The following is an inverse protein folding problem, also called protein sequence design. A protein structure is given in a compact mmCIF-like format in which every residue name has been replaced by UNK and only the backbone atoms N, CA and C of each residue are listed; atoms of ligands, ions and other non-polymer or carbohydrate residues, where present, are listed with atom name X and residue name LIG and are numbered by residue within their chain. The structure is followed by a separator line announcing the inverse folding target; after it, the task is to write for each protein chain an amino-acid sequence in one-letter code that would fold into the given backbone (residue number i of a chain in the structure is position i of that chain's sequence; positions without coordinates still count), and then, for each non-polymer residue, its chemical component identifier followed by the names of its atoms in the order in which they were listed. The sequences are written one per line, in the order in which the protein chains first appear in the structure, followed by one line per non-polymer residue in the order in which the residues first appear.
data_IF_307466209772
#
_entry.id   IF_307466209772
#
_cell.length_a   1.000
_cell.length_b   1.000
_cell.length_c   1.000
_cell.angle_alpha   90.00
_cell.angle_beta   90.00
_cell.angle_gamma   90.00
#
_symmetry.space_group_name_H-M   'P 1'
#
loop_
_entity.id
_entity.type
_entity.pdbx_description
1 polymer ?
#
# COMPACT_ATOMS: atom_id res chain seq x y z
N UNK A 1 9.38 6.20 -8.71
CA UNK A 1 9.79 6.57 -7.60
C UNK A 1 11.35 6.58 -6.95
N UNK A 2 12.24 5.49 -6.72
CA UNK A 2 13.31 5.05 -6.52
C UNK A 2 14.10 6.20 -7.26
N UNK A 3 14.73 6.21 -8.82
CA UNK A 3 15.24 6.98 -9.60
C UNK A 3 15.04 8.38 -9.04
N UNK A 4 13.75 9.07 -9.41
CA UNK A 4 13.44 10.55 -9.23
C UNK A 4 13.72 10.60 -7.49
N UNK A 5 13.79 9.58 -6.50
CA UNK A 5 14.75 10.22 -4.88
C UNK A 5 16.07 10.20 -5.28
N UNK A 6 16.29 9.43 -6.05
CA UNK A 6 17.84 9.70 -6.62
C UNK A 6 18.71 10.58 -6.94
N UNK A 7 17.76 11.12 -7.97
CA UNK A 7 18.39 12.17 -9.14
C UNK A 7 17.93 13.30 -8.05
N UNK A 8 17.04 13.43 -7.35
CA UNK A 8 16.79 14.26 -6.21
C UNK A 8 17.71 14.99 -5.25
N UNK A 9 18.09 13.40 -4.67
CA UNK A 9 19.27 13.41 -3.67
C UNK A 9 20.30 14.07 -4.22
N UNK A 10 20.54 13.84 -5.19
CA UNK A 10 21.80 14.20 -6.34
C UNK A 10 22.06 15.38 -6.17
N UNK A 11 20.67 15.93 -6.52
CA UNK A 11 20.40 17.54 -6.92
C UNK A 11 20.91 17.57 -8.09
N UNK A 12 20.81 16.78 -9.41
CA UNK A 12 20.69 17.08 -10.60
C UNK A 12 20.50 15.19 -11.14
N UNK A 13 20.95 15.52 -12.52
CA UNK A 13 20.21 14.02 -13.50
C UNK A 13 21.37 13.85 -14.21
N UNK A 14 22.38 12.54 -14.60
CA UNK A 14 23.25 12.18 -15.19
C UNK A 14 22.55 12.49 -16.58
N UNK A 15 23.70 12.41 -17.50
CA UNK A 15 23.35 12.33 -19.02
C UNK A 15 23.09 10.92 -19.46
N UNK A 16 23.52 10.05 -18.51
CA UNK A 16 22.74 8.58 -19.38
C UNK A 16 22.49 7.96 -17.86
N UNK A 17 21.68 7.37 -17.46
CA UNK A 17 20.86 5.97 -16.97
C UNK A 17 20.76 4.77 -17.59
N UNK A 18 21.67 4.06 -17.24
CA UNK A 18 22.32 2.38 -17.48
C UNK A 18 21.67 1.20 -16.38
N UNK A 19 20.63 0.49 -16.74
CA UNK A 19 20.11 -0.51 -15.81
C UNK A 19 20.24 -1.80 -16.95
N UNK A 20 20.21 -2.98 -15.97
CA UNK A 20 20.24 -3.77 -16.04
C UNK A 20 18.86 -4.27 -17.02
N UNK A 21 19.00 -5.60 -17.36
CA UNK A 21 17.35 -6.10 -18.86
C UNK A 21 16.52 -5.95 -17.63
N UNK A 22 16.27 -5.00 -17.35
CA UNK A 22 14.67 -4.48 -16.33
C UNK A 22 13.41 -4.75 -17.27
N UNK A 23 12.41 -5.79 -16.90
CA UNK A 23 11.24 -5.69 -17.67
C UNK A 23 10.42 -3.97 -17.75
N UNK A 24 10.61 -3.86 -16.63
CA UNK A 24 10.10 -2.53 -16.06
C UNK A 24 11.08 -1.19 -16.95
N UNK A 25 11.69 -1.17 -17.39
CA UNK A 25 12.62 -0.03 -18.55
C UNK A 25 12.59 -0.76 -20.06
N UNK A 26 12.54 -1.93 -20.59
CA UNK A 26 12.57 -2.51 -21.32
C UNK A 26 11.84 -3.71 -21.93
N UNK A 27 11.53 -3.96 -23.06
CA UNK A 27 10.45 -4.19 -23.39
C UNK A 27 11.42 -5.50 -24.49
N UNK A 28 11.32 -6.76 -23.13
CA UNK A 28 12.58 -7.71 -23.93
C UNK A 28 11.99 -8.75 -24.52
N UNK A 29 10.41 -8.09 -25.41
CA UNK A 29 10.05 -9.16 -26.24
C UNK A 29 10.22 -8.59 -27.63
N UNK A 30 10.74 -7.43 -27.60
CA UNK A 30 11.15 -6.97 -28.86
C UNK A 30 12.02 -7.50 -29.93
N UNK A 31 12.35 -7.39 -30.59
CA UNK A 31 13.60 -7.29 -31.36
C UNK A 31 14.87 -6.67 -31.41
N UNK A 32 13.64 -5.33 -31.51
CA UNK A 32 14.68 -4.18 -30.99
C UNK A 32 14.60 -3.36 -29.73
N UNK A 33 15.83 -3.30 -28.93
CA UNK A 33 15.93 -2.49 -28.07
C UNK A 33 14.66 -0.80 -27.80
N UNK A 34 13.68 -1.65 -27.35
CA UNK A 34 12.68 -0.64 -26.60
C UNK A 34 12.19 -0.40 -25.45
N UNK A 35 12.77 1.28 -24.62
CA UNK A 35 12.04 1.53 -23.99
C UNK A 35 10.67 1.57 -23.56
N UNK A 36 10.25 0.87 -22.10
CA UNK A 36 9.00 0.59 -21.83
C UNK A 36 8.28 2.53 -21.49
N UNK A 37 6.96 2.30 -22.55
CA UNK A 37 6.31 4.15 -22.57
C UNK A 37 6.57 4.68 -21.11
N UNK A 38 6.65 4.32 -20.01
CA UNK A 38 6.87 4.72 -18.69
C UNK A 38 8.07 5.18 -18.55
N UNK A 39 9.05 4.57 -18.63
CA UNK A 39 10.69 4.54 -18.69
C UNK A 39 11.42 5.68 -19.56
N UNK A 40 10.51 5.43 -20.71
CA UNK A 40 10.91 6.43 -21.61
C UNK A 40 10.47 7.77 -21.53
N UNK A 41 9.54 7.79 -20.95
CA UNK A 41 8.26 9.16 -20.66
C UNK A 41 9.37 9.97 -19.29
N UNK A 42 9.98 8.92 -18.50
CA UNK A 42 10.67 9.53 -17.45
C UNK A 42 12.15 9.97 -17.81
N UNK A 43 13.08 8.82 -18.93
CA UNK A 43 13.94 9.75 -19.26
C UNK A 43 14.06 11.10 -20.16
N UNK A 44 13.03 10.93 -21.09
CA UNK A 44 12.48 12.13 -21.28
C UNK A 44 12.44 13.58 -20.40
N UNK A 45 11.47 13.09 -19.51
CA UNK A 45 11.09 14.18 -18.50
C UNK A 45 12.49 14.81 -17.73
N UNK A 46 13.52 13.71 -17.32
CA UNK A 46 14.63 14.42 -16.75
C UNK A 46 16.05 14.34 -17.90
N UNK A 47 15.61 14.29 -19.28
CA UNK A 47 16.76 14.46 -20.05
C UNK A 47 17.97 13.28 -20.38
N UNK A 48 17.80 12.48 -19.67
CA UNK A 48 18.75 11.10 -19.80
C UNK A 48 18.46 10.44 -21.02
N UNK A 49 19.55 9.54 -21.31
CA UNK A 49 19.62 8.45 -21.94
C UNK A 49 19.30 7.64 -21.81
N UNK A 50 18.35 6.91 -21.65
CA UNK A 50 18.06 5.17 -21.42
C UNK A 50 18.46 4.44 -22.33
N UNK A 51 19.62 3.26 -21.26
CA UNK A 51 20.72 2.52 -21.82
C UNK A 51 20.52 0.97 -20.99
N UNK A 52 20.89 -0.04 -21.82
CA UNK A 52 21.07 -1.24 -21.09
C UNK A 52 22.26 -1.91 -20.89
N UNK A 53 22.83 -2.84 -19.60
CA UNK A 53 24.14 -3.42 -20.10
C UNK A 53 23.61 -4.77 -21.19
N UNK A 54 24.58 -4.77 -22.16
CA UNK A 54 25.30 -5.81 -23.01
C UNK A 54 24.55 -7.27 -22.67
N UNK A 55 23.58 -8.25 -22.90
CA UNK A 55 23.17 -9.78 -22.55
C UNK A 55 24.68 -10.03 -22.83
N UNK A 56 24.85 -10.92 -21.36
CA UNK A 56 25.22 -12.22 -21.24
C UNK A 56 27.00 -11.49 -21.22
N UNK A 57 27.32 -9.83 -20.90
CA UNK A 57 28.38 -9.63 -20.18
C UNK A 57 28.03 -9.52 -18.83
N UNK A 58 28.13 -10.24 -17.94
CA UNK A 58 28.79 -10.29 -16.43
C UNK A 58 29.19 -9.09 -15.90
N UNK A 59 30.31 -9.07 -16.18
CA UNK A 59 31.25 -7.57 -15.64
C UNK A 59 30.88 -6.77 -15.66
N UNK A 60 29.82 -6.09 -16.47
CA UNK A 60 28.89 -4.83 -16.46
C UNK A 60 29.02 -4.20 -15.27
N UNK A 61 28.10 -5.38 -14.58
CA UNK A 61 27.19 -5.05 -13.44
C UNK A 61 28.93 -4.80 -12.27
N UNK A 62 29.74 -5.60 -12.36
CA UNK A 62 30.51 -5.32 -11.29
C UNK A 62 30.83 -3.82 -10.06
N UNK A 63 30.38 -3.28 -10.55
CA UNK A 63 30.53 -2.18 -9.37
C UNK A 63 29.55 -2.03 -8.80
N UNK A 64 28.64 -2.35 -9.57
CA UNK A 64 26.62 -2.03 -8.24
C UNK A 64 26.87 -3.33 -7.35
N UNK A 65 27.35 -4.35 -8.28
CA UNK A 65 27.29 -5.43 -7.31
C UNK A 65 28.33 -5.59 -5.73
N UNK A 66 29.18 -4.79 -6.31
CA UNK A 66 30.23 -4.62 -5.57
C UNK A 66 29.69 -3.56 -4.50
N UNK A 67 28.90 -3.01 -4.97
CA UNK A 67 28.20 -1.49 -3.86
C UNK A 67 27.10 -2.72 -3.33
N UNK A 68 26.33 -2.74 -3.61
CA UNK A 68 25.54 -3.47 -3.28
C UNK A 68 25.98 -5.43 -2.09
N UNK A 69 27.26 -5.36 -2.69
CA UNK A 69 27.68 -5.83 -1.62
C UNK A 69 28.21 -5.61 0.25
N UNK A 70 29.13 -3.94 -0.26
CA UNK A 70 29.15 -3.32 0.32
C UNK A 70 28.10 -3.14 1.44
N UNK A 71 27.31 -2.32 1.23
CA UNK A 71 25.80 -2.11 1.51
C UNK A 71 25.31 -3.02 2.80
N UNK A 72 24.96 -4.41 1.83
CA UNK A 72 24.73 -5.74 2.99
C UNK A 72 25.37 -6.04 4.04
N UNK A 73 26.75 -5.97 3.55
CA UNK A 73 27.75 -6.28 4.68
C UNK A 73 28.36 -5.00 6.19
N UNK A 74 27.64 -3.81 5.32
CA UNK A 74 27.57 -2.64 6.50
C UNK A 74 26.22 -2.77 7.43
N UNK A 75 24.97 -3.26 6.61
CA UNK A 75 24.04 -3.30 7.08
C UNK A 75 23.71 -4.64 8.15
N UNK A 76 24.82 -5.64 7.92
CA UNK A 76 24.73 -7.07 9.03
C UNK A 76 25.33 -6.68 10.05
N UNK A 77 26.51 -5.93 10.29
CA UNK A 77 27.30 -5.58 11.09
C UNK A 77 26.90 -4.45 11.64
N UNK A 78 25.65 -3.65 11.17
CA UNK A 78 25.38 -2.72 12.39
C UNK A 78 24.21 -3.53 12.87
N UNK A 79 23.36 -4.52 12.33
CA UNK A 79 22.18 -5.04 13.34
C UNK A 79 23.10 -5.68 14.30
N UNK A 80 24.00 -6.16 14.06
CA UNK A 80 24.67 -7.08 15.23
C UNK A 80 25.34 -6.30 16.35
N UNK A 81 25.82 -4.66 16.10
CA UNK A 81 26.48 -4.11 17.01
C UNK A 81 24.72 -3.77 17.99
N UNK A 82 23.87 -3.08 17.57
CA UNK A 82 22.46 -3.00 17.59
C UNK A 82 21.98 -3.98 18.68
N UNK A 83 22.41 -5.14 18.43
CA UNK A 83 21.90 -7.04 19.14
C UNK A 83 20.23 -7.27 18.76
N UNK A 84 19.86 -6.16 17.99
CA UNK A 84 17.83 -6.97 17.66
C UNK A 84 17.60 -6.17 16.46
N UNK A 85 17.27 -6.96 15.51
CA UNK A 85 16.52 -6.97 13.96
C UNK A 85 15.73 -6.49 13.67
N UNK A 86 14.67 -6.11 14.79
CA UNK A 86 13.27 -5.91 15.01
C UNK A 86 13.13 -4.45 14.69
N UNK A 87 11.97 -3.92 14.32
CA UNK A 87 12.22 -2.23 14.36
C UNK A 87 10.58 -1.95 15.07
N UNK A 88 10.28 -1.35 15.39
CA UNK A 88 9.10 -1.04 16.29
C UNK A 88 8.37 -0.27 15.06
N UNK A 89 8.79 0.39 13.90
CA UNK A 89 7.73 1.18 12.65
C UNK A 89 9.25 1.18 11.21
N UNK A 90 8.32 1.19 10.23
CA UNK A 90 8.95 1.03 9.10
C UNK A 90 9.76 2.65 9.48
N UNK A 91 9.38 3.50 9.58
CA UNK A 91 10.28 4.48 9.73
C UNK A 91 11.25 4.79 10.78
N UNK A 92 11.76 3.53 11.83
CA UNK A 92 12.77 3.29 12.87
C UNK A 92 13.78 2.80 11.79
N UNK A 93 13.04 1.56 10.89
CA UNK A 93 14.16 0.82 10.05
C UNK A 93 14.22 2.23 8.55
N UNK A 94 13.91 2.60 8.25
CA UNK A 94 14.25 3.75 7.60
C UNK A 94 15.04 4.19 7.73
N UNK A 95 15.12 4.70 8.90
CA UNK A 95 16.39 6.09 9.48
C UNK A 95 17.48 5.59 10.06
N UNK A 96 17.17 3.95 10.33
CA UNK A 96 18.20 3.06 10.83
C UNK A 96 19.10 2.86 9.26
N UNK A 97 18.78 2.24 8.11
CA UNK A 97 19.23 2.60 6.74
C UNK A 97 19.77 3.78 5.96
N UNK A 98 18.97 4.87 6.06
CA UNK A 98 19.44 5.60 5.84
C UNK A 98 20.56 6.57 6.69
N UNK A 99 21.24 6.32 7.73
CA UNK A 99 22.21 6.05 8.69
C UNK A 99 23.28 5.55 8.00
N UNK A 100 23.32 4.29 8.19
CA UNK A 100 23.78 3.57 6.98
C UNK A 100 24.26 4.68 5.81
N UNK A 101 23.58 4.67 5.18
CA UNK A 101 23.78 5.04 3.45
C UNK A 101 24.83 6.30 3.62
N UNK A 102 23.94 7.20 4.47
CA UNK A 102 24.99 8.17 4.96
C UNK A 102 26.63 8.77 5.00
N UNK A 103 26.68 7.41 5.84
CA UNK A 103 28.02 6.86 6.43
C UNK A 103 28.62 6.45 5.07
N UNK A 104 28.16 5.34 4.15
CA UNK A 104 28.99 5.25 3.08
C UNK A 104 29.50 6.85 2.28
N UNK A 105 28.30 7.22 2.12
CA UNK A 105 28.14 8.48 0.44
C UNK A 105 28.76 9.19 1.06
N UNK A 106 29.48 9.31 2.48
CA UNK A 106 30.46 10.54 3.11
C UNK A 106 32.08 10.22 2.28
N UNK A 107 31.84 8.86 2.49
CA UNK A 107 33.28 8.30 1.80
C UNK A 107 33.72 8.37 0.28
N UNK A 108 32.05 8.77 -0.30
CA UNK A 108 32.33 9.01 -1.78
C UNK A 108 32.37 10.36 -2.01
N UNK A 109 31.85 11.10 -1.20
CA UNK A 109 31.74 12.89 -1.26
C UNK A 109 32.66 13.89 -1.88
N UNK A 110 34.04 13.66 -2.04
CA UNK A 110 34.91 14.39 -2.66
C UNK A 110 34.80 13.68 -4.28
N UNK A 111 35.00 12.21 -4.76
CA UNK A 111 34.51 11.97 -6.06
C UNK A 111 32.88 12.85 -6.58
N UNK A 112 32.13 12.68 -5.47
CA UNK A 112 30.93 13.33 -6.15
C UNK A 112 30.67 14.20 -6.39
N UNK A 113 30.99 15.37 -5.52
CA UNK A 113 32.09 17.36 -5.56
C UNK A 113 32.51 17.28 -6.87
N UNK A 114 33.34 16.33 -7.36
CA UNK A 114 33.85 16.77 -9.19
C UNK A 114 32.79 16.04 -10.12
N UNK A 115 31.96 15.41 -9.86
CA UNK A 115 30.67 14.83 -11.06
C UNK A 115 29.81 15.63 -10.38
N UNK A 116 29.29 16.32 -9.59
CA UNK A 116 28.15 17.18 -9.48
C UNK A 116 28.20 18.25 -10.34
N UNK A 117 29.23 19.32 -10.70
CA UNK A 117 29.15 20.22 -11.56
C UNK A 117 28.49 19.64 -12.93
N UNK A 118 28.78 18.74 -13.51
CA UNK A 118 28.51 17.91 -14.88
C UNK A 118 27.03 17.68 -14.79
N UNK A 119 26.09 17.22 -13.56
CA UNK A 119 24.99 16.96 -14.04
C UNK A 119 23.95 17.75 -14.39
N UNK A 120 22.81 17.59 -14.87
CA UNK A 120 22.08 18.29 -15.56
C UNK A 120 20.90 18.96 -14.02
N UNK A 121 20.56 20.17 -14.97
CA UNK A 121 19.64 20.39 -13.97
C UNK A 121 18.27 19.82 -14.25
N UNK A 122 17.43 19.64 -12.61
CA UNK A 122 16.55 19.18 -12.30
C UNK A 122 15.11 20.01 -12.77
N UNK A 123 14.12 19.28 -13.07
CA UNK A 123 12.85 19.81 -13.96
C UNK A 123 12.51 20.24 -12.94
N UNK A 124 11.38 21.34 -12.75
CA UNK A 124 10.86 22.01 -11.87
C UNK A 124 9.77 21.11 -10.53
N UNK A 125 9.24 20.33 -11.59
CA UNK A 125 8.58 19.24 -10.59
C UNK A 125 8.88 17.51 -11.12
N UNK A 126 8.38 16.82 -10.00
CA UNK A 126 8.42 15.64 -10.27
C UNK A 126 7.65 14.65 -11.18
N UNK A 127 7.90 13.78 -12.00
CA UNK A 127 7.17 12.86 -13.23
C UNK A 127 5.61 12.77 -11.93
N UNK A 128 4.68 12.01 -11.95
CA UNK A 128 3.72 11.71 -11.35
C UNK A 128 4.27 10.28 -10.91
N UNK A 129 3.86 9.81 -10.25
CA UNK A 129 4.33 8.61 -9.46
C UNK A 129 3.29 7.31 -9.33
N UNK A 130 2.28 7.99 -10.04
CA UNK A 130 1.13 6.76 -9.69
C UNK A 130 0.44 6.24 -10.85
N UNK A 131 -0.02 4.99 -10.76
CA UNK A 131 -0.64 4.28 -12.13
C UNK A 131 -2.45 4.94 -11.89
N UNK A 132 -2.94 5.30 -13.33
CA UNK A 132 -4.56 6.01 -13.41
C UNK A 132 -5.03 4.24 -13.61
N UNK A 133 -6.19 4.37 -12.81
CA UNK A 133 -7.13 3.10 -13.16
C UNK A 133 -8.46 4.15 -12.81
N UNK A 134 -9.18 3.19 -14.26
CA UNK A 134 -10.62 3.57 -13.53
C UNK A 134 -11.65 2.33 -13.36
N UNK A 135 -11.95 2.45 -11.93
CA UNK A 135 -12.81 1.21 -11.70
C UNK A 135 -14.67 1.67 -11.09
N UNK A 136 -15.23 0.57 -11.34
CA UNK A 136 -16.92 0.61 -11.09
C UNK A 136 -17.20 0.03 -9.79
N UNK A 137 -17.83 0.89 -9.37
CA UNK A 137 -18.19 0.58 -7.98
C UNK A 137 -19.76 -0.93 -8.04
N UNK A 138 -18.84 -1.76 -7.46
CA UNK A 138 -20.30 -2.89 -7.07
C UNK A 138 -21.26 -2.52 -6.59
N UNK A 139 -22.24 -3.42 -6.50
CA UNK A 139 -23.50 -3.05 -5.29
C UNK A 139 -22.94 -4.20 -3.85
N UNK A 140 -21.61 -4.20 -3.34
CA UNK A 140 -21.18 -4.37 -2.19
C UNK A 140 -20.19 -3.26 -1.77
N UNK A 141 -20.77 -2.12 -2.63
CA UNK A 141 -19.96 -0.89 -2.26
C UNK A 141 -18.29 -1.23 -2.19
N UNK A 142 -17.62 -2.07 -3.15
CA UNK A 142 -16.39 -2.62 -3.26
C UNK A 142 -16.03 -2.59 -5.53
N UNK A 143 -14.41 -2.59 -5.13
CA UNK A 143 -14.41 -2.79 -6.25
C UNK A 143 -12.95 -3.90 -6.42
N UNK A 144 -12.57 -4.38 -7.45
CA UNK A 144 -11.00 -5.28 -7.43
C UNK A 144 -10.13 -4.32 -8.19
N UNK A 145 -8.93 -3.80 -8.00
CA UNK A 145 -8.03 -3.76 -8.22
C UNK A 145 -6.22 -4.29 -8.27
N UNK A 146 -5.32 -4.91 -9.08
CA UNK A 146 -4.16 -5.51 -8.85
C UNK A 146 -4.70 -6.66 -7.98
N UNK A 147 -5.91 -7.47 -8.30
CA UNK A 147 -6.61 -8.95 -7.01
C UNK A 147 -6.48 -8.23 -5.51
N UNK A 148 -6.48 -7.20 -5.50
CA UNK A 148 -7.24 -6.81 -3.99
C UNK A 148 -8.66 -6.10 -4.38
N UNK A 149 -9.41 -6.61 -3.27
CA UNK A 149 -11.09 -5.88 -3.38
C UNK A 149 -10.85 -4.65 -2.30
N UNK A 150 -11.19 -3.71 -2.49
CA UNK A 150 -11.23 -2.90 -1.57
C UNK A 150 -12.65 -1.94 -1.38
N UNK A 151 -12.89 -1.72 -0.51
CA UNK A 151 -14.49 -0.78 0.17
C UNK A 151 -14.55 0.38 0.00
N UNK A 152 -15.72 1.10 -0.31
CA UNK A 152 -15.65 2.38 -0.40
C UNK A 152 -17.27 2.93 -0.13
N UNK A 153 -17.69 4.34 0.70
CA UNK A 153 -18.75 4.36 1.34
C UNK A 153 -19.66 4.51 0.19
N UNK A 154 -20.66 3.24 0.28
CA UNK A 154 -21.85 2.73 -0.56
C UNK A 154 -22.75 4.24 -0.91
N UNK A 155 -22.41 5.05 -1.03
CA UNK A 155 -22.99 6.49 -1.54
C UNK A 155 -22.40 6.64 -3.33
N UNK A 156 -21.24 5.58 -3.21
CA UNK A 156 -20.90 5.51 -5.14
C UNK A 156 -20.99 4.06 -5.30
N UNK A 157 -21.88 3.39 -5.25
CA UNK A 157 -22.70 2.26 -5.44
C UNK A 157 -22.99 2.34 -6.95
N UNK A 158 -22.37 1.83 -8.26
CA UNK A 158 -23.09 2.37 -9.08
C UNK A 158 -22.13 3.28 -10.23
N UNK A 159 -21.22 4.00 -9.46
CA UNK A 159 -20.36 5.11 -9.56
C UNK A 159 -19.19 4.59 -10.51
N UNK A 160 -18.44 5.69 -11.57
CA UNK A 160 -17.06 5.17 -12.25
C UNK A 160 -16.41 6.00 -11.24
N UNK A 161 -15.20 5.49 -10.09
CA UNK A 161 -14.47 6.40 -9.66
C UNK A 161 -12.84 6.10 -10.49
N UNK A 162 -12.51 6.94 -10.53
CA UNK A 162 -10.53 7.27 -11.07
C UNK A 162 -9.80 6.89 -9.53
N UNK A 163 -8.80 6.24 -9.81
CA UNK A 163 -7.75 5.76 -8.90
C UNK A 163 -6.65 6.10 -9.33
N UNK A 164 -5.86 6.71 -8.78
CA UNK A 164 -4.32 6.67 -9.01
C UNK A 164 -3.93 6.10 -7.32
N UNK A 165 -2.87 5.35 -8.42
CA UNK A 165 -2.37 3.62 -7.65
C UNK A 165 -1.23 4.33 -7.60
N UNK A 166 -0.60 4.55 -6.51
CA UNK A 166 1.06 5.15 -5.84
C UNK A 166 1.43 3.66 -5.14
N UNK A 167 2.50 3.51 -4.60
CA UNK A 167 3.52 2.26 -4.12
C UNK A 167 2.20 1.95 -2.82
N UNK A 168 2.13 3.00 -1.63
CA UNK A 168 1.78 2.59 -0.96
C UNK A 168 0.68 3.13 -0.13
N UNK A 169 -0.82 3.95 -1.34
CA UNK A 169 -1.93 3.96 -1.41
C UNK A 169 -2.99 4.39 -2.74
N UNK A 170 -3.49 4.29 -2.67
CA UNK A 170 -4.66 4.56 -3.09
C UNK A 170 -5.47 5.80 -3.28
N UNK A 171 -5.18 6.95 -3.86
CA UNK A 171 -6.18 8.05 -3.74
C UNK A 171 -7.39 7.95 -5.22
N UNK A 172 -8.58 7.95 -4.68
CA UNK A 172 -9.60 7.98 -5.00
C UNK A 172 -10.50 9.03 -5.90
N UNK A 173 -11.00 9.53 -6.60
CA UNK A 173 -11.90 10.94 -7.05
C UNK A 173 -12.77 10.59 -7.69
N UNK A 174 -14.28 11.36 -7.38
CA UNK A 174 -15.20 11.38 -8.54
C UNK A 174 -15.15 12.49 -9.31
N UNK A 175 -15.09 12.53 -10.46
CA UNK A 175 -14.39 14.02 -11.33
C UNK A 175 -13.08 14.34 -10.81
N UNK A 176 -13.39 15.29 -10.08
CA UNK A 176 -12.00 16.35 -9.99
C UNK A 176 -11.57 16.10 -8.35
N UNK A 177 -12.75 15.45 -8.04
CA UNK A 177 -12.46 15.68 -6.39
C UNK A 177 -12.39 14.50 -5.82
N UNK A 178 -11.23 14.58 -5.01
CA UNK A 178 -10.65 13.58 -3.91
C UNK A 178 -11.82 13.13 -2.94
N UNK A 179 -12.09 11.47 -3.04
CA UNK A 179 -12.94 11.28 -2.21
C UNK A 179 -12.12 10.54 -1.13
N UNK A 180 -11.70 9.42 -1.35
CA UNK A 180 -11.03 9.16 -0.52
C UNK A 180 -9.46 8.69 -0.37
N UNK A 181 -8.73 8.17 0.26
CA UNK A 181 -7.35 7.97 0.51
C UNK A 181 -7.32 6.23 0.54
N UNK A 182 -7.14 5.16 0.62
CA UNK A 182 -6.71 4.03 0.95
C UNK A 182 -5.72 3.83 0.83
N UNK A 183 -4.56 3.00 2.00
CA UNK A 183 -3.89 2.00 2.30
C UNK A 183 -3.55 1.19 1.03
N UNK A 184 -2.90 0.76 0.29
CA UNK A 184 -2.45 -0.14 -0.86
C UNK A 184 -1.65 -1.30 -0.03
N UNK A 185 -2.68 -1.76 -0.46
CA UNK A 185 -2.53 -3.75 0.03
C UNK A 185 -1.96 -4.32 -1.53
N UNK A 186 -1.43 -5.62 -0.74
CA UNK A 186 -0.50 -6.15 -2.13
C UNK A 186 -0.94 -7.39 -1.76
N UNK A 187 -1.87 -8.11 -3.14
CA UNK A 187 -1.93 -9.64 -2.93
C UNK A 187 -0.44 -10.49 -3.22
N UNK A 188 -0.71 -11.71 -2.57
CA UNK A 188 0.18 -12.33 -2.74
C UNK A 188 0.05 -13.09 -4.35
N UNK A 189 1.11 -14.06 -4.93
CA UNK A 189 0.94 -14.77 -6.07
C UNK A 189 -0.13 -15.70 -5.64
N UNK A 190 -0.41 -16.13 -4.55
CA UNK A 190 -1.56 -17.85 -4.08
C UNK A 190 -3.21 -16.85 -4.00
N UNK A 191 -2.57 -15.82 -3.09
CA UNK A 191 -4.04 -15.17 -2.36
C UNK A 191 -4.11 -14.01 -2.79
N UNK A 192 -5.71 -13.82 -3.20
CA UNK A 192 -6.27 -11.85 -3.29
C UNK A 192 -6.23 -11.41 -1.88
N UNK A 193 -5.47 -9.95 -1.96
CA UNK A 193 -6.19 -9.30 -0.78
C UNK A 193 -6.97 -8.46 -0.62
N UNK A 194 -7.30 -8.43 0.72
CA UNK A 194 -8.37 -7.69 1.07
C UNK A 194 -8.42 -6.63 1.82
N UNK A 195 -9.14 -5.48 1.10
CA UNK A 195 -8.92 -3.61 2.32
C UNK A 195 -10.16 -3.70 2.45
N UNK A 196 -11.45 -3.99 3.68
CA UNK A 196 -12.12 -4.15 3.98
C UNK A 196 -12.27 -3.40 5.34
N UNK A 197 -13.59 -1.80 5.19
CA UNK A 197 -13.48 -0.83 6.30
C UNK A 197 -15.38 -1.20 6.28
N UNK A 198 -15.67 -1.74 7.14
CA UNK A 198 -17.16 -1.86 7.48
C UNK A 198 -17.92 -0.69 7.70
N UNK A 199 -16.86 0.64 8.04
CA UNK A 199 -17.72 2.24 8.26
C UNK A 199 -18.09 2.29 6.67
N UNK A 200 -17.54 1.93 5.90
CA UNK A 200 -18.18 2.04 4.38
C UNK A 200 -19.44 1.39 4.11
N UNK A 201 -20.01 0.85 4.81
CA UNK A 201 -21.25 -0.22 3.95
C UNK A 201 -22.10 0.12 5.31
N UNK A 202 -21.96 0.20 6.64
CA UNK A 202 -22.84 0.28 7.58
C UNK A 202 -24.15 1.03 7.47
N UNK A 203 -24.03 2.26 7.25
CA UNK A 203 -25.61 2.81 6.65
C UNK A 203 -26.05 1.90 5.62
N UNK A 204 -25.80 1.21 4.76
CA UNK A 204 -26.47 0.54 3.69
C UNK A 204 -27.10 -0.85 4.93
N UNK A 205 -26.30 -1.60 5.67
CA UNK A 205 -26.29 -2.54 6.72
C UNK A 205 -27.20 -2.26 7.35
N UNK A 206 -27.43 -1.03 7.97
CA UNK A 206 -28.23 -0.81 8.99
C UNK A 206 -30.02 -0.50 8.57
N UNK A 207 -30.03 -0.07 7.33
CA UNK A 207 -31.68 -0.05 6.09
C UNK A 207 -31.82 -1.79 5.77
N UNK A 208 -31.05 -2.59 5.77
CA UNK A 208 -30.89 -3.63 5.30
C UNK A 208 -30.29 -4.81 6.22
N UNK A 209 -29.92 -5.28 7.07
CA UNK A 209 -29.51 -5.85 8.21
C UNK A 209 -29.02 -7.59 7.88
N UNK A 210 -30.35 -8.39 7.40
CA UNK A 210 -30.06 -9.60 6.51
C UNK A 210 -28.91 -9.68 5.63
N UNK A 211 -28.77 -8.60 4.75
CA UNK A 211 -27.45 -8.33 4.37
C UNK A 211 -26.13 -8.67 4.17
N UNK A 212 -26.12 -8.49 5.72
CA UNK A 212 -25.03 -9.23 6.23
C UNK A 212 -24.02 -10.27 6.24
N UNK A 213 -25.10 -11.26 6.74
CA UNK A 213 -25.11 -12.60 6.33
C UNK A 213 -24.40 -13.70 5.34
N UNK A 214 -25.17 -12.84 4.39
CA UNK A 214 -25.08 -13.38 2.65
C UNK A 214 -23.56 -12.42 2.10
N UNK A 215 -23.38 -11.57 2.58
CA UNK A 215 -21.84 -10.62 2.40
C UNK A 215 -20.90 -11.58 1.75
N UNK A 216 -20.44 -11.42 0.84
CA UNK A 216 -18.85 -12.46 0.63
C UNK A 216 -17.87 -11.83 1.31
N UNK A 217 -17.73 -10.61 1.90
CA UNK A 217 -17.07 -9.79 2.84
C UNK A 217 -17.71 -9.83 4.50
N UNK A 218 -18.60 -10.88 4.69
CA UNK A 218 -19.21 -10.64 5.74
C UNK A 218 -17.93 -10.75 7.04
N UNK A 219 -16.90 -11.76 6.53
CA UNK A 219 -15.78 -12.29 7.61
C UNK A 219 -14.93 -10.73 7.57
N UNK A 220 -14.49 -10.04 6.87
CA UNK A 220 -13.64 -8.82 6.92
C UNK A 220 -14.06 -7.56 7.28
N UNK A 221 -15.74 -7.54 7.41
CA UNK A 221 -16.65 -6.62 8.31
C UNK A 221 -16.68 -6.35 9.59
N UNK A 222 -16.13 -7.79 9.86
CA UNK A 222 -15.27 -7.67 11.90
C UNK A 222 -14.22 -7.27 12.06
N UNK A 223 -14.33 -6.10 12.57
CA UNK A 223 -13.40 -5.13 12.57
C UNK A 223 -11.96 -5.73 13.42
N UNK A 224 -12.65 -7.08 14.47
CA UNK A 224 -11.62 -6.98 15.72
C UNK A 224 -12.09 -9.15 15.91
N UNK A 225 -11.31 -9.67 16.23
CA UNK A 225 -11.46 -10.84 16.75
C UNK A 225 -12.44 -11.27 17.72
N UNK A 226 -12.80 -10.20 18.63
CA UNK A 226 -13.86 -9.79 19.61
C UNK A 226 -15.35 -9.85 19.05
N UNK A 227 -15.43 -9.52 17.28
CA UNK A 227 -16.63 -9.50 16.74
C UNK A 227 -16.55 -10.61 16.28
N UNK A 228 -15.89 -11.59 15.73
CA UNK A 228 -15.93 -12.61 15.36
C UNK A 228 -16.92 -13.72 16.30
N UNK A 229 -15.99 -13.43 17.69
CA UNK A 229 -16.77 -14.72 18.61
C UNK A 229 -18.21 -13.69 18.96
N UNK A 230 -18.06 -12.28 18.87
CA UNK A 230 -19.43 -12.28 19.30
C UNK A 230 -20.71 -13.10 18.24
N UNK A 231 -20.06 -12.57 16.79
CA UNK A 231 -20.85 -13.00 15.87
C UNK A 231 -21.23 -14.68 15.66
N UNK A 232 -20.55 -15.61 16.06
CA UNK A 232 -20.15 -16.62 16.26
C UNK A 232 -21.51 -16.97 17.65
N UNK A 233 -21.40 -16.48 18.52
CA UNK A 233 -22.39 -16.55 19.74
C UNK A 233 -23.73 -16.06 19.16
N UNK A 234 -23.97 -14.88 18.56
CA UNK A 234 -25.61 -14.78 18.86
C UNK A 234 -26.26 -15.08 16.99
N UNK A 235 -25.06 -15.65 16.23
CA UNK A 235 -25.79 -16.47 15.12
C UNK A 235 -26.22 -17.65 15.08
N UNK A 236 -25.53 -18.29 16.84
CA UNK A 236 -25.78 -19.55 17.10
C UNK A 236 -27.12 -19.44 18.03
N UNK A 237 -27.22 -18.55 18.98
CA UNK A 237 -28.04 -18.49 19.62
C UNK A 237 -29.48 -17.36 19.60
N UNK A 238 -29.53 -16.91 18.30
CA UNK A 238 -30.30 -15.75 17.96
C UNK A 238 -30.60 -16.44 16.72
N UNK A 239 -32.35 -16.44 16.50
CA UNK A 239 -32.90 -16.29 15.05
C UNK A 239 -32.06 -15.90 13.65
N UNK A 240 -31.67 -16.52 12.85
CA UNK A 240 -31.16 -15.36 11.71
C UNK A 240 -31.24 -13.79 11.25
N UNK A 241 -32.44 -13.10 11.57
CA UNK A 241 -33.11 -11.97 11.49
C UNK A 241 -32.29 -11.32 12.62
N UNK A 242 -32.80 -11.63 14.02
CA UNK A 242 -32.27 -10.99 14.81
C UNK A 242 -30.74 -10.86 15.46
N UNK A 243 -29.90 -12.03 14.63
CA UNK A 243 -28.60 -11.76 14.82
C UNK A 243 -27.90 -10.85 14.00
N UNK A 244 -28.30 -11.04 12.73
CA UNK A 244 -27.85 -9.89 11.97
C UNK A 244 -27.93 -8.41 12.33
N UNK A 245 -29.12 -8.55 12.79
CA UNK A 245 -29.52 -6.90 13.46
C UNK A 245 -28.85 -6.39 14.71
N UNK A 246 -28.58 -7.60 15.93
CA UNK A 246 -27.54 -7.28 16.78
C UNK A 246 -26.05 -6.56 16.48
N UNK A 247 -25.65 -7.84 15.05
CA UNK A 247 -24.15 -7.88 15.06
C UNK A 247 -24.15 -6.21 14.53
N UNK A 248 -25.33 -5.59 13.40
CA UNK A 248 -24.80 -4.43 12.32
C UNK A 248 -25.50 -3.09 13.15
N UNK A 249 -26.31 -3.30 14.92
CA UNK A 249 -26.35 -2.34 15.30
C UNK A 249 -24.99 -1.97 16.31
N UNK A 250 -24.83 -3.37 16.57
CA UNK A 250 -23.18 -3.41 17.19
C UNK A 250 -22.10 -2.62 16.53
N UNK A 251 -22.15 -3.17 15.59
CA UNK A 251 -21.04 -2.02 14.15
C UNK A 251 -21.48 -0.65 14.16
N UNK A 252 -23.00 -0.69 13.81
CA UNK A 252 -23.17 0.91 13.46
C UNK A 252 -22.90 1.88 14.88
N UNK A 253 -22.94 1.33 15.99
CA UNK A 253 -22.80 2.23 17.57
C UNK A 253 -21.08 1.92 17.46
N UNK A 254 -20.06 1.41 16.99
CA UNK A 254 -18.85 1.04 16.92
C UNK A 254 -18.65 2.38 16.15
N UNK A 255 -18.81 2.71 14.90
CA UNK A 255 -18.66 3.44 13.80
C UNK A 255 -19.14 4.56 13.95
N UNK A 256 -20.13 5.25 14.93
CA UNK A 256 -20.77 6.29 15.26
C UNK A 256 -19.73 6.96 16.58
N UNK A 257 -19.51 6.39 17.52
CA UNK A 257 -19.10 6.89 18.70
C UNK A 257 -17.66 6.14 18.70
N UNK A 258 -16.55 5.77 17.38
CA UNK A 258 -15.42 5.82 17.58
C UNK A 258 -14.63 4.34 18.48
N UNK A 259 -15.54 3.73 19.00
CA UNK A 259 -15.33 2.96 20.11
C UNK A 259 -15.41 1.37 20.08
N UNK A 260 -14.96 0.92 18.97
CA UNK A 260 -15.40 -0.42 18.11
C UNK A 260 -14.42 -1.37 19.47
N UNK A 261 -12.92 -1.00 19.80
CA UNK A 261 -12.17 -2.05 20.65
C UNK A 261 -12.60 -1.89 21.87
N UNK A 262 -13.26 -0.87 22.44
CA UNK A 262 -13.89 -0.83 23.89
C UNK A 262 -15.04 -1.68 24.21
N UNK A 263 -15.90 -1.40 22.89
CA UNK A 263 -16.62 -2.06 22.53
C UNK A 263 -17.64 -3.71 22.42
N UNK A 264 -16.81 -3.89 21.21
CA UNK A 264 -16.48 -5.07 21.37
C UNK A 264 -16.17 -6.07 22.79
N UNK A 265 -14.76 -5.74 23.39
CA UNK A 265 -14.56 -6.08 24.92
C UNK A 265 -15.51 -6.42 25.49
N UNK A 266 -16.43 -5.32 25.44
CA UNK A 266 -17.54 -5.18 26.63
C UNK A 266 -18.49 -5.78 26.88
N UNK A 267 -18.92 -6.14 25.56
CA UNK A 267 -19.52 -7.34 24.58
C UNK A 267 -19.36 -8.77 25.06
N UNK A 268 -18.16 -8.64 24.42
CA UNK A 268 -17.46 -10.20 24.34
C UNK A 268 -17.68 -10.59 26.43
N UNK A 269 -16.86 -9.64 26.79
CA UNK A 269 -17.02 -9.97 28.71
C UNK A 269 -18.51 -10.39 28.97
N UNK A 270 -19.43 -9.62 28.59
CA UNK A 270 -20.75 -10.11 29.34
C UNK A 270 -21.83 -11.32 28.69
N UNK A 271 -21.52 -11.84 27.48
CA UNK A 271 -21.93 -12.75 26.45
C UNK A 271 -20.50 -13.98 27.58
N UNK A 272 -19.67 -14.05 27.82
CA UNK A 272 -19.25 -14.37 28.47
C UNK A 272 -19.38 -14.76 30.09
N UNK A 273 -20.22 -13.64 30.63
CA UNK A 273 -20.30 -13.95 31.77
C UNK A 273 -22.05 -14.17 31.80
N UNK A 274 -22.80 -14.80 30.76
CA UNK A 274 -23.55 -15.72 30.31
C UNK A 274 -25.09 -14.46 30.00
N UNK A 275 -24.96 -13.44 30.42
CA UNK A 275 -25.91 -12.10 29.64
C UNK A 275 -25.37 -11.58 28.26
N UNK A 276 -26.59 -11.73 27.15
CA UNK A 276 -26.51 -10.84 25.63
C UNK A 276 -26.97 -9.09 26.51
N UNK A 277 -25.72 -8.16 26.22
CA UNK A 277 -26.49 -6.94 26.16
C UNK A 277 -27.76 -6.39 24.93
N UNK A 278 -28.44 -5.86 25.39
CA UNK A 278 -29.82 -5.72 24.86
C UNK A 278 -29.47 -3.69 24.43
N UNK A 279 -29.08 -3.29 25.09
CA UNK A 279 -28.56 -1.80 24.75
C UNK A 279 -27.27 -1.55 25.23
N UNK A 280 -26.25 -0.99 24.18
CA UNK A 280 -25.16 -0.60 24.20
C UNK A 280 -24.88 0.55 24.63
N UNK A 281 -24.33 1.17 25.55
CA UNK A 281 -23.31 2.22 25.90
C UNK A 281 -22.08 2.37 25.67
N UNK A 282 -21.27 3.20 25.18
CA UNK A 282 -19.53 3.37 24.57
C UNK A 282 -19.39 4.30 25.70
#
# INVERSE_FOLDING_TARGET
TGLQNALWRSGGAPLEHRTDSLSAAFNNLAEKEQLTVRYDALCHHYQLKGSRNNPGKSHENGTIEAAHGHLKRRMTQALLLRGDTDFTSLEAYQAFVDGIVTKINQQCRTRFEQERPLLQTLPKRRTHDYAEHSVLISSSSSFDLKRVTYTVPSRFIGERLYVQLYDERLDLFSGHEQILSLPRVYATTTQRGRSVDYRHVIDSLVKKPGAFRYSQLRDDLLPTPDYHRIWQYVDGTLNPHDACRYIVRLLHLAATAQCQDSLGRYVLKSIEGGELPSNFQC
#
